data_IF_832091968888
#
_entry.id   IF_832091968888
#
_cell.length_a   1.000
_cell.length_b   1.000
_cell.length_c   1.000
_cell.angle_alpha   90.00
_cell.angle_beta   90.00
_cell.angle_gamma   90.00
#
_symmetry.space_group_name_H-M   'P 1'
#
loop_
_entity.id
_entity.type
_entity.pdbx_description
1 polymer ?
#
# COMPACT_ATOMS: atom_id res chain seq x y z
N UNK A 1 -19.07 -6.56 14.75
CA UNK A 1 -17.89 -5.88 15.35
C UNK A 1 -16.34 -6.73 15.15
N UNK A 2 -15.78 -6.16 14.14
CA UNK A 2 -14.73 -7.61 14.36
C UNK A 2 -13.48 -7.17 14.74
N UNK A 3 -12.84 -8.35 15.16
CA UNK A 3 -11.26 -7.87 15.96
C UNK A 3 -10.28 -7.79 15.04
N UNK A 4 -9.42 -6.41 14.70
CA UNK A 4 -8.56 -6.54 13.69
C UNK A 4 -7.59 -7.78 13.80
N UNK A 5 -7.62 -8.12 15.53
CA UNK A 5 -6.32 -8.91 15.09
C UNK A 5 -6.86 -10.66 14.98
N UNK A 6 -8.17 -11.22 14.55
CA UNK A 6 -8.42 -12.67 14.63
C UNK A 6 -9.52 -12.63 14.01
N UNK A 7 -9.92 -11.37 13.41
CA UNK A 7 -11.39 -11.22 12.29
C UNK A 7 -12.83 -11.67 12.69
N UNK A 8 -12.69 -12.30 13.94
CA UNK A 8 -13.67 -12.43 14.61
C UNK A 8 -15.12 -11.69 15.06
N UNK A 9 -16.07 -11.91 15.00
CA UNK A 9 -17.22 -10.81 14.94
C UNK A 9 -17.23 -10.42 16.52
N UNK A 10 -17.02 -11.15 17.29
CA UNK A 10 -17.38 -11.14 18.75
C UNK A 10 -16.57 -10.20 20.24
N UNK A 11 -16.58 -8.99 19.65
CA UNK A 11 -16.46 -7.80 19.96
C UNK A 11 -17.15 -7.55 21.11
N UNK A 12 -16.99 -7.14 22.26
CA UNK A 12 -17.87 -6.93 23.17
C UNK A 12 -17.70 -5.19 23.81
N UNK A 13 -18.19 -4.36 24.36
CA UNK A 13 -17.74 -2.83 24.75
C UNK A 13 -16.94 -2.93 26.36
N UNK A 14 -15.95 -2.52 26.32
CA UNK A 14 -15.36 -2.66 27.17
C UNK A 14 -14.64 -1.17 27.85
N UNK A 15 -15.56 -0.87 28.61
CA UNK A 15 -14.78 0.95 28.74
C UNK A 15 -14.99 1.83 27.53
N UNK A 16 -14.49 3.24 28.27
CA UNK A 16 -13.83 4.17 27.22
C UNK A 16 -12.93 4.69 27.74
N UNK A 17 -11.62 5.06 26.54
CA UNK A 17 -10.43 5.25 27.30
C UNK A 17 -10.08 6.91 26.10
N UNK A 18 -9.55 8.26 26.76
CA UNK A 18 -10.04 9.13 26.25
C UNK A 18 -10.99 9.68 25.30
N UNK A 19 -12.19 9.52 25.78
CA UNK A 19 -13.75 9.94 25.24
C UNK A 19 -14.31 8.92 24.42
N UNK A 20 -13.06 7.17 23.66
CA UNK A 20 -13.35 6.60 22.52
C UNK A 20 -13.70 5.57 23.37
N UNK A 21 -14.67 4.98 22.62
CA UNK A 21 -15.26 3.63 22.78
C UNK A 21 -14.53 2.43 23.05
N UNK A 22 -13.72 1.69 24.16
CA UNK A 22 -12.99 0.20 24.38
C UNK A 22 -13.53 -0.32 23.66
N UNK A 23 -13.28 -1.46 23.34
CA UNK A 23 -13.98 -3.12 22.75
C UNK A 23 -12.95 -4.05 23.11
N UNK A 24 -13.18 -5.16 23.79
CA UNK A 24 -12.76 -6.47 23.96
C UNK A 24 -13.32 -8.03 23.14
N UNK A 25 -12.18 -8.34 22.38
CA UNK A 25 -12.83 -9.63 21.60
C UNK A 25 -12.62 -10.67 22.68
N UNK A 26 -14.12 -11.28 22.62
CA UNK A 26 -14.12 -12.60 23.70
C UNK A 26 -13.49 -14.04 22.83
N UNK A 27 -12.71 -13.74 21.98
CA UNK A 27 -11.95 -15.07 21.10
C UNK A 27 -10.53 -14.78 21.57
N UNK A 28 -10.19 -13.40 21.74
CA UNK A 28 -8.91 -14.17 21.61
C UNK A 28 -8.40 -12.86 22.66
N UNK A 29 -9.07 -11.93 23.80
CA UNK A 29 -9.07 -10.97 24.78
C UNK A 29 -8.34 -9.82 23.97
N UNK A 30 -8.27 -9.64 22.88
CA UNK A 30 -7.53 -8.18 22.50
C UNK A 30 -8.60 -7.30 22.79
N UNK A 31 -7.60 -5.81 22.95
CA UNK A 31 -8.48 -5.12 23.16
C UNK A 31 -8.21 -3.47 22.51
N UNK A 32 -9.08 -2.97 21.76
CA UNK A 32 -8.92 -1.68 20.84
C UNK A 32 -10.28 -1.17 21.15
N UNK A 33 -9.23 0.48 20.67
CA UNK A 33 -10.56 1.24 20.02
C UNK A 33 -11.07 2.10 18.85
N UNK A 34 -10.08 1.55 18.05
CA UNK A 34 -10.27 2.28 16.84
C UNK A 34 -10.29 0.68 15.85
N UNK A 35 -11.14 0.98 14.41
CA UNK A 35 -11.69 -0.54 13.84
C UNK A 35 -10.73 0.04 12.85
N UNK A 36 -10.46 1.37 12.29
CA UNK A 36 -9.19 1.29 10.86
C UNK A 36 -7.90 1.41 11.60
N UNK A 37 -7.06 0.91 10.64
CA UNK A 37 -5.91 0.04 10.49
C UNK A 37 -4.92 1.88 11.24
N UNK A 38 -4.11 1.51 11.82
CA UNK A 38 -3.20 2.82 12.10
C UNK A 38 -2.30 3.20 10.45
N UNK A 39 -2.04 4.20 10.52
CA UNK A 39 -1.20 5.34 9.78
C UNK A 39 -1.79 5.57 8.50
N UNK A 40 -1.05 5.67 7.37
CA UNK A 40 -1.36 6.29 6.40
C UNK A 40 -1.79 5.08 5.11
N UNK A 41 -2.95 5.21 4.35
CA UNK A 41 -3.18 4.31 3.66
C UNK A 41 -2.60 3.40 2.99
N UNK A 42 -2.63 1.95 2.53
CA UNK A 42 -1.64 1.36 1.93
C UNK A 42 -0.86 1.82 0.78
N UNK A 43 -2.19 2.55 -0.33
CA UNK A 43 -1.85 3.48 -1.82
C UNK A 43 -1.31 4.45 -1.40
N UNK A 44 -1.09 5.10 -0.33
CA UNK A 44 0.43 6.31 -0.43
C UNK A 44 1.59 5.48 -0.06
N UNK A 45 1.83 4.69 0.89
CA UNK A 45 2.93 3.90 0.86
C UNK A 45 3.21 3.23 0.09
N UNK A 46 2.69 2.48 -0.90
CA UNK A 46 2.98 1.97 -2.26
C UNK A 46 3.79 3.08 -3.46
N UNK A 47 2.56 4.28 -3.66
CA UNK A 47 2.70 5.51 -4.23
C UNK A 47 4.75 5.97 -3.95
N UNK A 48 4.68 5.74 -2.85
CA UNK A 48 5.98 6.46 -2.35
C UNK A 48 6.95 5.48 -2.52
N UNK A 49 6.73 4.48 -2.24
CA UNK A 49 8.35 3.27 -2.92
C UNK A 49 8.25 3.52 -4.58
N UNK A 50 7.13 3.57 -5.18
CA UNK A 50 7.16 3.60 -6.44
C UNK A 50 8.17 4.73 -7.28
N UNK A 51 7.47 5.94 -6.63
CA UNK A 51 8.70 7.36 -6.99
C UNK A 51 9.78 7.17 -6.74
N UNK A 52 10.32 6.68 -5.23
CA UNK A 52 11.81 6.57 -4.79
C UNK A 52 12.39 5.29 -5.93
N UNK A 53 12.01 4.12 -6.23
CA UNK A 53 12.48 3.87 -7.62
C UNK A 53 12.53 4.54 -8.87
N UNK A 54 11.78 5.40 -9.22
CA UNK A 54 11.86 6.01 -10.33
C UNK A 54 12.99 7.04 -9.98
N UNK A 55 13.62 6.78 -8.81
CA UNK A 55 14.75 8.32 -8.91
C UNK A 55 14.11 9.47 -8.24
N UNK A 56 13.05 9.66 -7.84
CA UNK A 56 12.59 10.86 -6.63
C UNK A 56 12.98 11.10 -5.63
N UNK A 57 13.64 12.28 -5.01
CA UNK A 57 14.10 12.18 -3.69
C UNK A 57 13.18 11.97 -2.91
N UNK A 58 13.53 11.06 -1.71
CA UNK A 58 12.79 11.04 -0.48
C UNK A 58 12.32 12.63 0.12
N UNK A 59 12.95 13.61 0.04
CA UNK A 59 12.74 14.54 0.72
C UNK A 59 11.61 15.21 0.14
N UNK A 60 11.53 15.02 -1.31
CA UNK A 60 9.99 15.66 -2.51
C UNK A 60 8.94 14.98 -2.13
N UNK A 61 9.13 13.57 -1.93
CA UNK A 61 8.04 12.46 -1.70
C UNK A 61 7.39 12.80 -0.18
N UNK A 62 8.19 12.78 0.64
CA UNK A 62 7.75 13.76 2.10
C UNK A 62 6.89 15.02 1.87
N UNK A 63 7.36 15.92 1.54
CA UNK A 63 6.50 16.94 0.87
C UNK A 63 5.50 16.36 0.31
N UNK A 64 5.35 15.61 -0.40
CA UNK A 64 4.18 15.97 -1.32
C UNK A 64 3.06 14.96 -0.55
N UNK A 65 3.21 14.43 0.65
CA UNK A 65 2.32 13.34 1.42
C UNK A 65 2.42 14.52 2.74
N UNK A 66 3.00 15.44 3.12
CA UNK A 66 3.16 16.11 3.79
C UNK A 66 3.80 15.18 5.08
N UNK A 67 4.19 14.11 5.11
CA UNK A 67 5.03 13.63 6.11
C UNK A 67 6.58 13.58 6.32
N UNK A 68 7.12 13.20 7.46
CA UNK A 68 8.75 13.36 7.89
C UNK A 68 9.51 12.85 6.89
N UNK A 69 10.74 13.21 6.19
CA UNK A 69 11.52 12.13 5.07
C UNK A 69 11.71 10.91 5.93
N UNK A 70 11.79 10.70 7.37
CA UNK A 70 12.13 9.06 7.97
C UNK A 70 11.24 8.32 7.92
N UNK A 71 9.81 9.09 7.71
CA UNK A 71 8.93 7.75 7.53
C UNK A 71 8.70 7.49 6.14
N UNK A 72 9.22 8.06 5.21
CA UNK A 72 9.43 7.64 3.93
C UNK A 72 10.45 6.45 3.43
N UNK A 73 11.64 6.96 4.47
CA UNK A 73 12.46 6.04 4.73
C UNK A 73 12.04 4.63 5.24
N UNK A 74 11.32 4.92 6.64
CA UNK A 74 10.47 3.71 7.00
C UNK A 74 9.91 3.03 6.01
N UNK A 75 9.20 3.31 5.08
CA UNK A 75 8.01 2.55 4.06
C UNK A 75 9.00 1.87 3.05
N UNK A 76 9.95 3.15 2.45
CA UNK A 76 11.43 1.91 1.46
C UNK A 76 11.95 0.81 1.94
N UNK A 77 12.22 0.58 3.02
CA UNK A 77 13.32 -0.25 4.41
C UNK A 77 12.43 -1.16 4.28
N UNK A 78 11.35 -1.41 4.73
CA UNK A 78 9.91 -1.92 5.15
C UNK A 78 9.64 -3.18 4.33
N UNK A 79 9.77 -2.26 2.90
CA UNK A 79 9.20 -2.71 1.05
C UNK A 79 10.50 -3.73 1.18
N UNK A 80 11.67 -3.06 1.37
CA UNK A 80 12.99 -3.87 1.13
C UNK A 80 12.82 -5.01 1.83
N UNK A 81 12.64 -4.97 3.04
CA UNK A 81 12.90 -6.16 3.66
C UNK A 81 11.93 -7.44 3.54
N UNK A 82 10.81 -6.96 2.82
CA UNK A 82 9.65 -8.01 2.84
C UNK A 82 9.85 -9.17 1.58
N UNK A 83 10.48 -9.67 1.60
CA UNK A 83 10.57 -10.64 0.52
C UNK A 83 9.44 -11.62 0.14
N UNK A 84 8.68 -11.07 -0.48
CA UNK A 84 7.05 -11.51 -0.60
C UNK A 84 7.27 -12.30 -2.07
N UNK A 85 7.09 -13.53 -2.28
CA UNK A 85 6.58 -13.69 -3.79
C UNK A 85 5.56 -13.07 -4.54
N UNK A 86 6.34 -13.11 -5.59
CA UNK A 86 5.94 -12.56 -6.96
C UNK A 86 4.00 -12.96 -6.91
N UNK A 87 3.15 -12.07 -6.79
CA UNK A 87 1.56 -12.45 -6.63
C UNK A 87 1.63 -13.27 -8.27
N UNK A 88 1.33 -14.75 -8.12
CA UNK A 88 0.54 -15.30 -9.77
C UNK A 88 -0.36 -14.69 -9.98
N UNK A 89 -0.17 -13.74 -11.30
CA UNK A 89 -1.11 -12.76 -12.12
C UNK A 89 -2.49 -12.90 -11.45
N UNK A 90 -2.99 -11.62 -10.48
CA UNK A 90 -4.04 -10.98 -10.65
C UNK A 90 -4.84 -10.45 -11.64
N UNK A 91 -5.81 -10.99 -12.36
CA UNK A 91 -7.16 -10.89 -12.94
C UNK A 91 -7.27 -9.18 -13.28
N UNK A 92 -7.47 -9.09 -14.50
CA UNK A 92 -8.40 -8.21 -15.64
C UNK A 92 -7.56 -7.06 -16.25
N UNK A 93 -6.74 -7.66 -17.10
CA UNK A 93 -6.24 -6.27 -17.73
C UNK A 93 -4.90 -6.00 -17.40
N UNK A 94 -4.44 -6.47 -16.02
CA UNK A 94 -3.12 -5.71 -15.76
C UNK A 94 -1.78 -6.65 -16.04
N UNK A 95 -1.50 -6.55 -16.86
CA UNK A 95 -0.12 -7.17 -17.15
C UNK A 95 1.33 -6.56 -15.72
N UNK A 96 1.51 -7.95 -15.48
CA UNK A 96 3.08 -8.03 -14.83
C UNK A 96 4.15 -7.67 -15.56
N UNK A 97 4.98 -6.34 -15.66
CA UNK A 97 5.75 -5.98 -16.67
C UNK A 97 7.28 -6.09 -15.39
N UNK A 98 8.05 -6.54 -15.63
CA UNK A 98 9.64 -7.00 -15.11
C UNK A 98 10.43 -5.26 -15.62
N UNK A 99 11.22 -5.08 -14.53
CA UNK A 99 11.98 -4.06 -14.26
C UNK A 99 12.71 -3.44 -15.95
N UNK A 100 13.23 -4.62 -16.86
CA UNK A 100 13.34 -4.26 -18.38
C UNK A 100 12.08 -4.11 -19.16
N UNK A 101 10.69 -4.76 -18.61
CA UNK A 101 9.39 -4.13 -20.07
C UNK A 101 9.11 -2.50 -19.50
N UNK A 102 9.21 -2.53 -17.92
CA UNK A 102 8.62 -1.20 -17.37
C UNK A 102 9.95 -0.31 -18.32
N UNK A 103 10.82 -0.39 -17.88
CA UNK A 103 11.93 0.95 -19.02
C UNK A 103 11.81 0.92 -20.53
N UNK A 104 12.03 -0.08 -21.16
CA UNK A 104 11.46 -0.38 -22.36
C UNK A 104 9.94 0.57 -22.62
N UNK A 105 8.78 0.06 -22.36
CA UNK A 105 7.53 1.23 -22.39
C UNK A 105 8.26 2.63 -22.07
N UNK A 106 8.57 3.43 -21.05
CA UNK A 106 8.57 4.53 -20.64
C UNK A 106 9.40 5.44 -21.59
N UNK A 107 10.69 4.68 -22.65
CA UNK A 107 11.62 4.99 -23.52
C UNK A 107 10.49 5.22 -24.53
N UNK A 108 9.86 4.12 -24.80
CA UNK A 108 8.92 4.19 -26.23
C UNK A 108 7.91 5.49 -26.01
N UNK A 109 7.08 5.37 -24.51
CA UNK A 109 6.48 6.64 -24.50
C UNK A 109 7.08 7.81 -24.70
N UNK A 110 8.57 7.54 -24.47
CA UNK A 110 8.92 9.34 -24.75
C UNK A 110 9.43 9.67 -25.99
N UNK A 111 9.25 8.67 -26.94
CA UNK A 111 9.77 8.75 -28.21
C UNK A 111 7.75 8.95 -28.77
N UNK A 112 7.17 8.76 -28.73
CA UNK A 112 5.81 8.12 -29.74
C UNK A 112 4.47 9.53 -28.85
N UNK A 113 3.83 9.86 -29.43
CA UNK A 113 2.80 11.08 -29.07
C UNK A 113 1.57 9.51 -29.18
N UNK A 114 1.38 8.43 -28.53
CA UNK A 114 0.12 7.79 -28.56
C UNK A 114 0.40 7.59 -26.91
N UNK A 115 -0.49 8.52 -26.24
CA UNK A 115 -0.87 8.84 -24.78
C UNK A 115 -1.74 7.57 -24.08
N UNK A 116 -0.84 6.11 -23.69
CA UNK A 116 -0.90 5.21 -22.60
C UNK A 116 -1.03 5.99 -21.64
N UNK A 117 -2.09 5.13 -20.85
CA UNK A 117 -2.48 5.63 -19.35
C UNK A 117 -1.90 4.79 -18.48
N UNK A 118 -0.64 4.62 -17.28
CA UNK A 118 -0.04 4.11 -16.84
C UNK A 118 -0.88 3.76 -15.49
N UNK A 119 -1.27 2.60 -14.93
CA UNK A 119 -2.07 2.47 -13.80
C UNK A 119 -1.54 1.79 -12.64
N UNK A 120 -1.36 2.25 -11.52
CA UNK A 120 -0.46 1.79 -10.43
C UNK A 120 -1.71 0.95 -9.62
N UNK A 121 -1.78 -0.35 -9.48
CA UNK A 121 -3.11 -1.17 -8.66
C UNK A 121 -2.28 -1.43 -7.33
N UNK A 122 -3.10 -0.65 -6.60
CA UNK A 122 -2.67 -0.96 -5.17
C UNK A 122 -3.42 -2.27 -4.36
N UNK A 123 -3.53 -3.33 -4.83
CA UNK A 123 -4.37 -4.48 -3.61
C UNK A 123 -4.81 -3.81 -2.53
N UNK A 124 -5.61 -3.65 -2.33
CA UNK A 124 -6.39 -3.46 -0.89
C UNK A 124 -6.14 -4.42 0.21
N UNK A 125 -5.62 -5.10 0.34
CA UNK A 125 -5.59 -6.50 1.37
C UNK A 125 -4.39 -5.95 2.23
N UNK A 126 -4.71 -5.76 3.45
CA UNK A 126 -3.75 -4.90 3.97
C UNK A 126 -2.28 -6.11 4.62
N UNK A 127 -2.16 -7.61 4.32
CA UNK A 127 -1.37 -8.39 4.38
C UNK A 127 -0.17 -8.12 3.28
N UNK A 128 -1.09 -8.23 1.95
CA UNK A 128 -0.09 -7.86 0.99
C UNK A 128 0.56 -6.43 0.72
N UNK A 129 1.85 -5.98 0.96
CA UNK A 129 2.48 -5.10 0.57
C UNK A 129 3.11 -4.98 -1.10
N UNK A 130 1.86 -5.31 -1.93
CA UNK A 130 2.01 -5.80 -3.24
C UNK A 130 1.92 -4.51 -3.91
N UNK A 131 2.45 -3.83 -4.35
CA UNK A 131 2.36 -2.99 -5.44
C UNK A 131 2.07 -3.63 -6.85
N UNK A 132 1.14 -3.40 -7.72
CA UNK A 132 1.64 -3.92 -9.23
C UNK A 132 1.06 -3.08 -9.90
N UNK A 133 2.24 -2.44 -10.91
CA UNK A 133 1.69 -1.98 -11.71
C UNK A 133 1.47 -2.40 -13.45
N UNK A 134 0.02 -1.38 -13.52
CA UNK A 134 -0.55 -2.35 -14.83
C UNK A 134 -0.37 -1.59 -15.79
N UNK A 135 -0.75 -1.73 -16.82
CA UNK A 135 -0.92 -0.60 -18.21
C UNK A 135 -1.48 -0.85 -18.83
N UNK A 136 -2.76 0.06 -19.06
CA UNK A 136 -3.58 -0.32 -20.09
C UNK A 136 -3.96 0.41 -21.38
N UNK A 137 -3.58 -0.07 -22.75
CA UNK A 137 -3.32 0.13 -23.56
C UNK A 137 -5.23 0.25 -24.49
N UNK A 138 -5.62 1.66 -24.35
CA UNK A 138 -7.11 1.78 -25.14
C UNK A 138 -6.72 1.13 -26.45
#
# INVERSE_FOLDING_TARGET
>A
MNCPRCKREDAVKNGKVRGNQRYKCKACGFQFTRLTSRGRPPWQRALAVFLYCRGVSISRIARMFSVAPSTIFKWIRKFGSQRTPLPESTTDGAVLLDENEITEYLEKQSEGSESGKIFVIIPEDVLSENVVVGIKRD
#
